data_IF_366058419480
#
_entry.id   IF_366058419480
#
_cell.length_a   1.000
_cell.length_b   1.000
_cell.length_c   1.000
_cell.angle_alpha   90.00
_cell.angle_beta   90.00
_cell.angle_gamma   90.00
#
_symmetry.space_group_name_H-M   'P 1'
#
loop_
_entity.id
_entity.type
_entity.pdbx_description
1 polymer ?
#
# COMPACT_ATOMS: atom_id res chain seq x y z
N UNK A 1 -6.92 -18.30 -1.65
CA UNK A 1 -7.43 -19.20 -2.46
C UNK A 1 -7.78 -18.19 -3.80
N UNK A 2 -8.98 -17.41 -3.41
CA UNK A 2 -8.94 -16.44 -4.94
C UNK A 2 -7.48 -15.99 -5.49
N UNK A 3 -6.91 -15.26 -4.76
CA UNK A 3 -5.29 -14.78 -5.39
C UNK A 3 -4.60 -16.25 -5.79
N UNK A 4 -4.47 -16.89 -5.32
CA UNK A 4 -3.87 -17.96 -5.84
C UNK A 4 -4.36 -18.61 -7.45
N UNK A 5 -5.33 -18.52 -7.31
CA UNK A 5 -6.32 -19.29 -8.70
C UNK A 5 -5.95 -18.27 -9.88
N UNK A 6 -6.04 -16.25 -9.14
CA UNK A 6 -5.60 -15.28 -10.36
C UNK A 6 -4.18 -15.89 -10.43
N UNK A 7 -3.14 -15.95 -9.04
CA UNK A 7 -2.16 -16.15 -10.17
C UNK A 7 -1.53 -16.87 -10.75
N UNK A 8 -2.40 -18.33 -11.21
CA UNK A 8 -2.01 -19.06 -12.36
C UNK A 8 -2.68 -19.12 -13.40
N UNK A 9 -3.63 -18.41 -13.52
CA UNK A 9 -4.64 -17.08 -14.81
C UNK A 9 -5.39 -18.42 -15.45
N UNK A 10 -5.23 -19.92 -14.32
CA UNK A 10 -6.41 -20.56 -15.15
C UNK A 10 -7.72 -20.64 -14.67
N UNK A 11 -8.41 -19.41 -13.81
CA UNK A 11 -9.64 -18.98 -13.36
C UNK A 11 -9.98 -17.11 -13.75
N UNK A 12 -10.21 -17.33 -15.03
CA UNK A 12 -10.44 -15.96 -15.35
C UNK A 12 -11.72 -14.95 -14.42
N UNK A 13 -12.16 -15.61 -13.60
CA UNK A 13 -13.02 -14.86 -12.62
C UNK A 13 -12.15 -14.57 -11.20
N UNK A 14 -11.49 -15.37 -11.15
CA UNK A 14 -10.30 -15.05 -10.16
C UNK A 14 -9.52 -14.21 -10.17
N UNK A 15 -8.84 -13.94 -11.71
CA UNK A 15 -8.02 -12.64 -12.56
C UNK A 15 -8.95 -11.88 -12.42
N UNK A 16 -10.42 -11.92 -13.09
CA UNK A 16 -10.79 -10.12 -12.70
C UNK A 16 -11.32 -9.63 -11.32
N UNK A 17 -12.03 -10.52 -10.31
CA UNK A 17 -11.71 -9.97 -9.10
C UNK A 17 -10.55 -9.28 -8.44
N UNK A 18 -9.23 -9.77 -8.71
CA UNK A 18 -7.89 -9.57 -8.43
C UNK A 18 -7.68 -8.08 -9.22
N UNK A 19 -7.96 -8.22 -10.00
CA UNK A 19 -8.32 -6.80 -11.04
C UNK A 19 -8.96 -5.20 -10.94
N UNK A 20 -9.89 -5.81 -10.20
CA UNK A 20 -10.99 -5.28 -9.57
C UNK A 20 -10.70 -4.82 -8.52
N UNK A 21 -9.94 -5.82 -7.84
CA UNK A 21 -9.61 -5.19 -6.11
C UNK A 21 -8.38 -4.25 -6.36
N UNK A 22 -7.21 -4.50 -7.47
CA UNK A 22 -6.44 -3.47 -7.51
C UNK A 22 -6.95 -2.25 -7.99
N UNK A 23 -7.57 -1.72 -8.81
CA UNK A 23 -8.70 -0.86 -9.33
C UNK A 23 -9.08 0.06 -8.73
N UNK A 24 -10.12 -0.64 -7.74
CA UNK A 24 -10.80 0.29 -6.10
C UNK A 24 -9.63 0.80 -5.15
N UNK A 25 -8.70 -0.18 -4.97
CA UNK A 25 -7.66 -0.12 -4.03
C UNK A 25 -6.80 1.43 -4.49
N UNK A 26 -6.11 1.23 -6.16
CA UNK A 26 -5.50 2.37 -6.36
C UNK A 26 -6.16 3.71 -6.80
N UNK A 27 -7.41 3.53 -6.55
CA UNK A 27 -8.54 4.73 -6.51
C UNK A 27 -8.54 5.37 -5.29
N UNK A 28 -8.50 4.26 -4.28
CA UNK A 28 -8.39 4.77 -2.52
C UNK A 28 -7.13 5.51 -2.39
N UNK A 29 -6.33 4.76 -2.79
CA UNK A 29 -4.55 4.96 -2.30
C UNK A 29 -4.77 6.70 -2.85
N UNK A 30 -5.23 6.83 -4.13
CA UNK A 30 -5.18 7.67 -4.58
C UNK A 30 -5.92 9.23 -4.23
N UNK A 31 -6.67 9.07 -3.56
CA UNK A 31 -7.81 9.85 -2.61
C UNK A 31 -7.27 10.09 -1.12
N UNK A 32 -6.69 8.98 -0.49
CA UNK A 32 -6.11 8.87 0.55
C UNK A 32 -4.65 10.05 0.57
N UNK A 33 -3.96 10.46 -0.74
CA UNK A 33 -2.65 10.93 -1.48
C UNK A 33 -3.04 12.36 -0.93
N UNK A 34 -4.61 12.55 -2.04
CA UNK A 34 -5.17 13.83 -2.02
C UNK A 34 -5.53 14.35 -0.58
N UNK A 35 -5.64 13.38 0.34
CA UNK A 35 -6.22 14.15 2.01
C UNK A 35 -5.50 14.82 2.30
N UNK A 36 -3.83 13.66 2.32
CA UNK A 36 -2.77 14.08 3.65
C UNK A 36 -1.69 14.70 2.94
N UNK A 37 -1.92 15.41 1.21
CA UNK A 37 -0.66 15.98 0.43
C UNK A 37 0.27 14.80 0.50
N UNK A 38 0.26 13.37 0.28
CA UNK A 38 1.51 12.52 0.62
C UNK A 38 2.78 12.99 -0.39
N UNK A 39 3.45 13.67 -0.73
CA UNK A 39 4.37 13.81 -1.25
C UNK A 39 5.47 13.25 -1.07
N UNK A 40 6.06 13.00 0.01
CA UNK A 40 6.61 11.41 -0.13
C UNK A 40 6.52 10.48 -0.34
N UNK A 41 5.56 9.85 -0.60
CA UNK A 41 4.72 8.90 -1.77
C UNK A 41 3.34 8.39 -0.04
N UNK A 42 3.49 7.41 -1.14
CA UNK A 42 2.34 5.89 -0.69
C UNK A 42 2.91 4.82 -0.35
N UNK A 43 2.80 3.78 1.11
CA UNK A 43 3.24 2.90 1.20
C UNK A 43 2.42 1.45 1.31
N UNK A 44 2.58 0.62 0.52
CA UNK A 44 1.56 0.36 0.63
C UNK A 44 1.93 -1.53 1.20
N UNK A 45 1.49 -1.83 2.36
CA UNK A 45 1.67 -2.60 3.40
C UNK A 45 0.65 -4.00 3.38
N UNK A 46 0.98 -4.83 4.06
CA UNK A 46 0.19 -6.32 4.10
C UNK A 46 0.06 -7.61 3.24
N UNK A 47 0.49 -8.61 4.12
CA UNK A 47 0.27 -9.88 3.42
C UNK A 47 -0.40 -10.21 2.25
N UNK A 48 -1.94 -9.39 1.47
CA UNK A 48 -2.30 -9.41 0.48
C UNK A 48 -1.22 -8.45 -0.50
N UNK A 49 -0.74 -7.71 -0.31
CA UNK A 49 -0.15 -6.44 -1.16
C UNK A 49 1.30 -7.89 -1.92
N UNK A 50 1.61 -8.35 -1.09
CA UNK A 50 2.40 -9.45 -1.69
C UNK A 50 2.24 -10.39 -2.31
N UNK A 51 1.00 -10.80 -2.08
CA UNK A 51 0.91 -11.83 -3.07
C UNK A 51 0.07 -11.41 -4.35
N UNK A 52 -0.49 -9.95 -4.57
CA UNK A 52 -0.93 -9.62 -5.75
C UNK A 52 -0.19 -8.71 -6.57
N UNK A 53 1.33 -8.28 -5.94
CA UNK A 53 1.97 -7.82 -7.05
C UNK A 53 2.47 -7.50 -8.16
N UNK A 54 1.94 -8.50 -8.82
CA UNK A 54 2.05 -8.42 -10.50
C UNK A 54 1.06 -7.64 -11.07
N UNK A 55 -0.21 -7.61 -9.98
CA UNK A 55 -1.46 -6.92 -10.55
C UNK A 55 -1.26 -5.65 -9.96
N UNK A 56 -0.48 -5.38 -8.95
CA UNK A 56 -0.06 -3.96 -8.70
C UNK A 56 0.93 -3.31 -9.54
N UNK A 57 1.92 -4.04 -10.54
CA UNK A 57 2.55 -3.84 -11.86
C UNK A 57 2.01 -3.92 -12.89
N UNK A 58 0.83 -4.24 -13.30
CA UNK A 58 0.49 -4.41 -14.14
C UNK A 58 -0.07 -2.77 -15.23
N UNK A 59 -0.21 -2.05 -14.05
CA UNK A 59 -0.32 -0.79 -14.52
C UNK A 59 -2.11 -0.31 -14.05
N UNK A 60 -2.84 -1.23 -13.79
CA UNK A 60 -4.75 -0.94 -13.61
C UNK A 60 -4.75 -0.04 -12.30
N UNK A 61 -3.75 -0.31 -11.32
CA UNK A 61 -3.87 0.28 -9.90
C UNK A 61 -3.05 1.66 -10.20
N UNK A 62 -2.19 1.58 -10.80
CA UNK A 62 -1.75 3.32 -10.98
C UNK A 62 -2.54 4.13 -11.90
N UNK A 63 -3.11 3.68 -13.13
CA UNK A 63 -3.98 4.54 -13.69
C UNK A 63 -5.06 4.67 -12.84
N UNK A 64 -6.07 4.14 -12.25
CA UNK A 64 -6.57 4.14 -10.95
C UNK A 64 -6.26 5.66 -9.62
N UNK A 65 -5.07 4.84 -9.59
CA UNK A 65 -4.30 5.88 -8.68
C UNK A 65 -4.33 7.28 -8.90
N UNK A 66 -3.82 7.57 -10.09
CA UNK A 66 -4.03 8.76 -10.86
C UNK A 66 -5.48 9.24 -11.45
N UNK A 67 -6.45 8.46 -11.26
CA UNK A 67 -7.68 9.09 -12.36
C UNK A 67 -8.29 10.09 -11.31
N UNK A 68 -8.04 11.03 -11.24
CA UNK A 68 -8.10 12.34 -10.13
C UNK A 68 -8.92 13.61 -11.01
N UNK A 69 -9.36 13.08 -12.21
CA UNK A 69 -9.60 14.81 -12.87
C UNK A 69 -8.58 15.70 -13.26
N UNK A 70 -9.07 17.07 -12.48
CA UNK A 70 -8.16 18.06 -12.26
C UNK A 70 -6.63 18.08 -10.89
N UNK A 71 -6.99 16.51 -10.40
CA UNK A 71 -5.60 16.81 -9.46
C UNK A 71 -4.97 15.74 -10.31
N UNK A 72 -4.76 15.16 -11.25
CA UNK A 72 -4.33 13.84 -11.87
C UNK A 72 -2.95 14.59 -11.52
N UNK A 73 -2.65 15.37 -12.10
CA UNK A 73 -0.96 16.24 -12.36
C UNK A 73 -0.34 16.29 -10.59
N UNK A 74 -1.29 16.74 -9.42
CA UNK A 74 -0.51 16.61 -8.14
C UNK A 74 -0.29 15.39 -7.95
N UNK A 75 -1.35 14.18 -8.29
CA UNK A 75 -0.90 12.53 -7.87
C UNK A 75 -0.04 11.55 -8.55
N UNK A 76 0.42 12.26 -9.37
CA UNK A 76 1.73 11.21 -10.43
C UNK A 76 2.40 11.59 -10.12
N UNK A 77 2.88 12.63 -9.35
CA UNK A 77 4.33 12.87 -8.91
C UNK A 77 4.69 12.12 -7.71
N UNK A 78 4.01 11.66 -6.82
CA UNK A 78 3.41 10.93 -5.33
C UNK A 78 3.67 9.32 -5.66
N UNK A 79 4.66 9.04 -5.62
CA UNK A 79 5.39 7.40 -5.25
C UNK A 79 4.73 6.48 -4.99
N UNK A 80 4.14 5.77 -5.39
CA UNK A 80 3.37 4.30 -4.29
C UNK A 80 4.77 3.43 -3.91
N UNK A 81 4.90 2.84 -3.30
CA UNK A 81 6.07 1.21 -2.77
C UNK A 81 5.41 0.68 -2.11
N UNK A 82 5.69 -0.66 -2.89
CA UNK A 82 5.15 -2.31 -1.95
C UNK A 82 6.53 -2.37 -0.69
N UNK A 83 5.71 -2.82 0.28
CA UNK A 83 6.50 -2.80 1.56
C UNK A 83 7.02 -4.09 1.53
N UNK A 84 8.37 -4.59 0.95
CA UNK A 84 8.86 -6.59 1.02
C UNK A 84 9.16 -6.80 2.15
N UNK A 85 9.37 -5.97 3.06
CA UNK A 85 10.41 -6.10 4.89
C UNK A 85 9.60 -7.10 5.54
N UNK A 86 9.92 -8.45 5.20
CA UNK A 86 8.78 -9.32 6.96
C UNK A 86 8.61 -9.08 7.93
N UNK A 87 9.23 -8.26 8.55
CA UNK A 87 9.24 -7.72 10.02
C UNK A 87 8.69 -6.54 10.25
N UNK A 88 8.44 -5.75 9.29
CA UNK A 88 8.49 -4.28 9.08
C UNK A 88 7.55 -3.53 10.08
N UNK A 89 6.36 -4.73 10.96
CA UNK A 89 5.72 -4.18 11.97
C UNK A 89 6.72 -4.44 13.23
N UNK A 90 7.67 -5.59 13.65
CA UNK A 90 8.34 -5.78 14.30
C UNK A 90 9.49 -4.66 14.72
N UNK A 91 9.91 -4.40 13.85
CA UNK A 91 11.38 -3.27 13.53
C UNK A 91 10.68 -2.05 13.65
N UNK A 92 9.59 -1.49 13.49
CA UNK A 92 8.63 -0.37 13.49
C UNK A 92 8.28 -0.46 15.98
N UNK A 93 8.47 -1.69 16.15
CA UNK A 93 7.86 -1.68 17.48
C UNK A 93 9.22 -1.36 17.76
N UNK A 94 10.26 -2.11 17.75
CA UNK A 94 11.48 -2.13 18.39
C UNK A 94 12.24 -0.84 18.43
N UNK A 95 12.26 -0.14 17.04
CA UNK A 95 12.35 0.99 17.25
C UNK A 95 11.72 2.70 18.01
N UNK A 96 10.15 2.00 17.99
CA UNK A 96 9.01 2.85 19.21
C UNK A 96 9.88 2.38 20.66
N UNK A 97 9.82 1.03 21.21
CA UNK A 97 10.16 0.83 22.32
C UNK A 97 11.17 1.21 23.04
N UNK A 98 12.54 1.35 21.53
CA UNK A 98 13.71 2.13 21.96
C UNK A 98 13.95 3.79 22.17
N UNK A 99 12.69 4.47 21.37
CA UNK A 99 12.26 5.77 21.73
C UNK A 99 11.95 6.07 23.26
N UNK A 100 11.23 5.35 23.72
CA UNK A 100 10.32 5.14 24.65
C UNK A 100 11.21 4.98 25.89
N UNK A 101 12.05 4.53 25.97
CA UNK A 101 12.95 3.44 27.04
C UNK A 101 13.47 4.69 27.99
N UNK A 102 14.21 6.23 27.30
CA UNK A 102 14.35 6.99 27.87
C UNK A 102 13.39 7.57 28.87
N UNK A 103 12.27 7.51 28.53
CA UNK A 103 10.98 8.40 29.41
C UNK A 103 10.67 7.56 30.96
N UNK A 104 10.49 6.31 30.42
CA UNK A 104 9.55 5.58 31.25
C UNK A 104 10.35 5.43 32.64
N UNK A 105 11.89 6.44 32.90
CA UNK A 105 12.50 5.99 34.34
C UNK A 105 12.73 7.68 34.83
N UNK A 106 12.10 8.72 35.06
CA UNK A 106 11.90 9.80 35.15
C UNK A 106 10.39 10.52 35.68
N UNK A 107 9.97 9.51 35.44
CA UNK A 107 8.15 9.61 36.47
C UNK A 107 8.28 9.65 37.84
N UNK A 108 9.26 8.85 39.04
CA UNK A 108 8.82 8.80 40.16
C UNK A 108 10.16 9.92 40.70
N UNK A 109 10.13 10.81 40.82
CA UNK A 109 10.68 11.86 41.85
C UNK A 109 9.85 12.73 42.50
#
# INVERSE_FOLDING_TARGET
EVVARACTGADRQCVAAVELFCAVFGSVCGDVALTFGARGGVYLAGGLMQGVERFLTDGVFRRRFEDKGRLSAFVESIPTRLVVQPHVALLGAARTARRLAPQAFQMSD
#
